data_IF_191399503617
#
_entry.id   IF_191399503617
#
_cell.length_a   1.000
_cell.length_b   1.000
_cell.length_c   1.000
_cell.angle_alpha   90.00
_cell.angle_beta   90.00
_cell.angle_gamma   90.00
#
_symmetry.space_group_name_H-M   'P 1'
#
loop_
_entity.id
_entity.type
_entity.pdbx_description
1 polymer ?
#
# COMPACT_ATOMS: atom_id res chain seq x y z
N UNK A 1 -19.65 -1.51 -7.09
CA UNK A 1 -21.27 -1.38 -7.26
C UNK A 1 -22.39 -0.56 -6.58
N UNK A 2 -21.65 -0.47 -4.96
CA UNK A 2 -22.83 0.94 -3.94
C UNK A 2 -24.07 -0.35 -3.97
N UNK A 3 -24.32 -1.52 -4.27
CA UNK A 3 -25.19 -2.19 -4.27
C UNK A 3 -25.87 -2.49 -2.79
N UNK A 4 -25.14 -2.39 -1.92
CA UNK A 4 -25.41 -2.93 -0.38
C UNK A 4 -25.11 -1.20 0.37
N UNK A 5 -25.69 -1.32 1.36
CA UNK A 5 -25.13 -0.50 2.98
C UNK A 5 -23.94 -0.53 3.12
N UNK A 6 -22.79 0.55 3.41
CA UNK A 6 -21.44 0.38 3.79
C UNK A 6 -21.73 -0.66 5.20
N UNK A 7 -22.44 -0.19 6.19
CA UNK A 7 -22.62 -1.03 7.39
C UNK A 7 -22.46 -2.65 7.57
N UNK A 8 -23.47 -2.77 6.30
CA UNK A 8 -23.23 -4.47 6.21
C UNK A 8 -22.61 -5.42 5.51
N UNK A 9 -20.96 -4.12 3.96
CA UNK A 9 -20.26 -5.00 3.41
C UNK A 9 -19.33 -4.97 4.59
N UNK A 10 -19.09 -4.50 5.68
CA UNK A 10 -17.88 -4.11 6.44
C UNK A 10 -17.72 -5.58 7.82
N UNK A 11 -17.13 -6.31 7.38
CA UNK A 11 -17.25 -7.50 8.91
C UNK A 11 -16.16 -7.13 9.92
N UNK A 12 -16.53 -7.86 10.94
CA UNK A 12 -15.61 -7.61 11.71
C UNK A 12 -14.61 -8.84 12.66
N UNK A 13 -13.42 -8.78 12.59
CA UNK A 13 -12.62 -9.70 13.52
C UNK A 13 -12.83 -9.88 14.85
N UNK A 14 -12.53 -11.12 15.18
CA UNK A 14 -12.68 -11.03 16.86
C UNK A 14 -12.28 -10.08 17.57
N UNK A 15 -10.93 -9.27 17.26
CA UNK A 15 -10.09 -8.05 17.77
C UNK A 15 -10.78 -7.04 17.41
N UNK A 16 -12.18 -6.59 16.95
CA UNK A 16 -12.56 -5.29 16.42
C UNK A 16 -11.82 -4.79 15.06
N UNK A 17 -10.89 -5.59 14.60
CA UNK A 17 -10.78 -4.92 13.36
C UNK A 17 -11.76 -4.99 12.32
N UNK A 18 -12.25 -3.79 11.85
CA UNK A 18 -13.11 -3.84 10.61
C UNK A 18 -12.81 -3.98 9.18
N UNK A 19 -12.96 -5.01 8.28
CA UNK A 19 -12.97 -5.05 6.81
C UNK A 19 -13.48 -5.24 5.91
N UNK A 20 -13.32 -4.14 5.35
CA UNK A 20 -14.41 -4.41 4.07
C UNK A 20 -13.41 -5.01 2.80
N UNK A 21 -14.31 -6.11 2.68
CA UNK A 21 -13.65 -6.56 1.59
C UNK A 21 -13.73 -6.21 -0.31
N UNK A 22 -12.58 -6.41 -0.88
CA UNK A 22 -13.23 -6.04 -2.15
C UNK A 22 -14.36 -6.86 -2.98
N UNK A 23 -15.09 -6.47 -3.87
CA UNK A 23 -16.01 -7.51 -4.29
C UNK A 23 -15.57 -8.54 -5.14
N UNK A 24 -16.17 -9.54 -5.27
CA UNK A 24 -16.32 -10.62 -6.04
C UNK A 24 -15.43 -10.38 -7.44
N UNK A 25 -13.95 -11.18 -7.87
CA UNK A 25 -13.48 -10.88 -9.30
C UNK A 25 -14.43 -11.54 -10.42
N UNK A 26 -14.67 -11.40 -11.31
CA UNK A 26 -15.33 -11.84 -12.42
C UNK A 26 -15.43 -10.18 -13.64
N UNK A 27 -16.85 -10.80 -14.44
CA UNK A 27 -17.33 -10.22 -15.14
C UNK A 27 -17.66 -8.99 -15.81
N UNK A 28 -18.00 -8.63 -14.27
CA UNK A 28 -19.02 -7.63 -13.37
C UNK A 28 -17.96 -5.99 -13.28
N UNK A 29 -17.01 -6.21 -13.10
CA UNK A 29 -16.13 -5.04 -13.02
C UNK A 29 -16.07 -3.55 -13.42
N UNK A 30 -17.28 -3.18 -13.26
CA UNK A 30 -17.53 -1.66 -13.95
C UNK A 30 -16.17 -0.82 -13.03
N UNK A 31 -16.19 0.31 -14.20
CA UNK A 31 -14.49 1.55 -13.99
C UNK A 31 -14.66 2.00 -12.50
N UNK A 32 -13.74 2.18 -12.07
CA UNK A 32 -13.48 2.71 -10.63
C UNK A 32 -14.10 4.52 -10.97
N UNK A 33 -15.31 4.64 -9.94
CA UNK A 33 -15.68 5.81 -10.16
C UNK A 33 -15.25 6.79 -9.19
N UNK A 34 -14.57 7.61 -9.60
CA UNK A 34 -13.77 8.60 -8.31
C UNK A 34 -15.19 8.84 -7.31
N UNK A 35 -15.69 9.90 -7.60
CA UNK A 35 -16.83 10.08 -6.73
C UNK A 35 -17.15 9.33 -5.65
N UNK A 36 -17.58 8.09 -6.21
CA UNK A 36 -18.18 7.10 -5.06
C UNK A 36 -17.25 6.85 -4.06
N UNK A 37 -15.92 6.71 -4.57
CA UNK A 37 -14.57 6.32 -3.87
C UNK A 37 -14.25 7.16 -2.54
N UNK A 38 -14.86 9.07 -2.99
CA UNK A 38 -14.30 9.98 -2.30
C UNK A 38 -15.97 10.11 -1.26
N UNK A 39 -16.64 9.89 -1.66
CA UNK A 39 -17.70 9.58 -0.80
C UNK A 39 -17.30 8.11 0.29
N UNK A 40 -17.11 7.34 -0.13
CA UNK A 40 -16.77 6.11 0.91
C UNK A 40 -16.14 6.26 1.97
N UNK A 41 -15.28 7.23 1.32
CA UNK A 41 -13.81 7.22 2.42
C UNK A 41 -14.34 8.47 3.45
N UNK A 42 -14.89 9.31 2.57
CA UNK A 42 -15.90 10.34 3.99
C UNK A 42 -16.59 10.07 5.15
N UNK A 43 -17.36 8.99 4.70
CA UNK A 43 -18.20 7.96 5.08
C UNK A 43 -17.25 7.00 6.65
N UNK A 44 -15.80 6.70 5.90
CA UNK A 44 -15.33 5.86 6.63
C UNK A 44 -14.41 6.44 7.67
N UNK A 45 -14.48 7.88 7.23
CA UNK A 45 -13.48 8.73 8.16
C UNK A 45 -14.86 8.92 9.32
N UNK A 46 -15.55 9.13 9.01
CA UNK A 46 -16.85 9.80 9.97
C UNK A 46 -16.31 8.39 11.49
N UNK A 47 -16.19 7.33 11.65
CA UNK A 47 -16.45 6.22 12.24
C UNK A 47 -15.13 5.78 12.38
N UNK A 48 -14.00 5.49 11.52
CA UNK A 48 -12.74 4.88 12.05
C UNK A 48 -11.56 6.10 12.22
N UNK A 49 -10.44 6.18 13.35
CA UNK A 49 -8.75 6.86 13.56
C UNK A 49 -8.26 6.28 12.48
N UNK A 50 -8.21 5.37 11.59
CA UNK A 50 -7.45 4.90 10.89
C UNK A 50 -8.09 4.17 9.74
N UNK A 51 -7.94 4.08 8.38
CA UNK A 51 -8.48 3.90 7.18
C UNK A 51 -7.36 3.26 6.47
N UNK A 52 -7.30 1.77 6.55
CA UNK A 52 -5.79 0.95 5.71
C UNK A 52 -6.43 0.54 4.67
N UNK A 53 -5.59 0.86 3.43
CA UNK A 53 -6.16 0.31 1.92
C UNK A 53 -5.05 0.14 1.12
N UNK A 54 -5.51 -1.64 1.16
CA UNK A 54 -4.32 -2.26 0.58
C UNK A 54 -5.06 -2.74 -1.10
N UNK A 55 -3.78 -2.20 -2.19
CA UNK A 55 -3.73 -1.50 -3.51
C UNK A 55 -3.02 -2.78 -4.30
N UNK A 56 -2.81 -2.67 -5.30
CA UNK A 56 -1.94 -3.42 -6.19
C UNK A 56 -0.79 -2.85 -7.05
N UNK A 57 -0.24 -3.07 -7.34
CA UNK A 57 1.12 -2.52 -7.78
C UNK A 57 0.81 -1.27 -9.05
N UNK A 58 1.53 -0.14 -8.12
CA UNK A 58 0.90 1.20 -8.73
C UNK A 58 1.39 1.42 -10.42
N UNK A 59 2.61 0.66 -10.69
CA UNK A 59 3.06 1.02 -11.61
C UNK A 59 2.27 -0.15 -12.88
N UNK A 60 1.85 -0.63 -12.53
CA UNK A 60 0.80 -1.80 -13.41
C UNK A 60 -0.44 -1.50 -13.59
N UNK A 61 -1.03 -1.03 -12.79
CA UNK A 61 -2.44 -0.70 -12.01
C UNK A 61 -2.79 0.57 -11.62
N UNK A 62 -3.86 1.51 -12.99
CA UNK A 62 -4.43 2.98 -12.35
C UNK A 62 -4.42 3.12 -11.42
N UNK A 63 -5.81 2.14 -10.88
CA UNK A 63 -6.43 2.19 -10.02
C UNK A 63 -5.78 2.44 -8.64
N UNK A 64 -4.49 1.67 -7.83
CA UNK A 64 -3.85 2.29 -7.11
C UNK A 64 -3.04 3.76 -6.78
N UNK A 65 -3.33 4.73 -8.10
CA UNK A 65 -2.81 5.80 -8.53
C UNK A 65 -3.79 7.01 -8.14
N UNK A 66 -5.03 6.23 -8.38
CA UNK A 66 -6.60 6.92 -7.71
C UNK A 66 -6.92 6.87 -6.51
N UNK A 67 -6.71 5.52 -5.42
CA UNK A 67 -6.79 5.47 -4.34
C UNK A 67 -5.24 6.35 -3.30
N UNK A 68 -4.73 6.10 -3.68
CA UNK A 68 -3.02 7.37 -3.57
C UNK A 68 -3.49 8.67 -3.64
N UNK A 69 -4.37 9.11 -4.38
CA UNK A 69 -4.49 10.35 -4.65
C UNK A 69 -5.59 11.17 -3.57
N UNK A 70 -6.16 10.15 -3.18
CA UNK A 70 -7.62 10.06 -1.33
C UNK A 70 -7.13 9.78 -0.22
N UNK A 71 -5.54 9.22 -0.14
CA UNK A 71 -5.09 8.70 1.16
C UNK A 71 -4.19 10.42 1.71
N UNK A 72 -4.16 10.08 2.53
CA UNK A 72 -3.50 11.06 3.68
C UNK A 72 -1.82 10.60 3.68
N UNK A 73 -1.57 9.98 3.43
CA UNK A 73 -0.10 9.14 3.06
C UNK A 73 -0.21 7.83 2.02
N UNK A 74 1.30 7.20 1.89
CA UNK A 74 1.55 5.92 0.95
C UNK A 74 2.87 5.58 1.68
N UNK A 75 2.64 4.33 2.13
CA UNK A 75 3.69 3.16 2.57
C UNK A 75 3.80 2.99 0.98
N UNK A 76 5.57 2.52 0.70
CA UNK A 76 5.79 1.44 -0.61
C UNK A 76 6.35 0.34 0.15
N UNK A 77 5.81 -0.72 -0.65
CA UNK A 77 6.40 -2.24 -0.10
C UNK A 77 7.29 -3.11 -1.51
N UNK A 78 8.08 -2.91 -1.05
CA UNK A 78 9.14 -3.35 -2.33
C UNK A 78 9.66 -4.70 -1.89
N UNK A 79 10.03 -5.86 -2.63
CA UNK A 79 10.38 -6.87 -2.38
C UNK A 79 12.22 -7.34 -2.42
N UNK A 80 12.73 -7.67 -1.34
CA UNK A 80 14.34 -7.80 -1.45
C UNK A 80 14.94 -8.18 -2.48
N UNK A 81 16.16 -7.92 -3.20
CA UNK A 81 16.62 -8.46 -4.62
C UNK A 81 15.52 -8.59 -6.04
N UNK A 82 14.35 -8.59 -5.81
CA UNK A 82 13.34 -8.73 -6.55
C UNK A 82 13.18 -7.50 -7.73
N UNK A 83 12.64 -6.27 -6.20
CA UNK A 83 12.57 -4.65 -7.08
C UNK A 83 13.58 -4.10 -7.61
N UNK A 84 13.61 -3.34 -8.97
CA UNK A 84 14.65 -2.40 -9.28
C UNK A 84 14.68 -0.98 -8.85
N UNK A 85 16.22 -0.66 -8.45
CA UNK A 85 16.18 0.46 -8.65
C UNK A 85 15.23 1.65 -9.36
N UNK A 86 15.28 0.96 -10.98
CA UNK A 86 14.75 1.59 -11.89
C UNK A 86 13.19 1.78 -11.42
N UNK A 87 12.35 0.85 -10.97
CA UNK A 87 11.28 0.58 -10.49
C UNK A 87 10.98 1.12 -9.58
N UNK A 88 11.68 1.16 -8.54
CA UNK A 88 11.80 2.43 -7.08
C UNK A 88 11.73 3.56 -7.85
N UNK A 89 12.66 4.02 -8.45
CA UNK A 89 12.44 6.07 -8.91
C UNK A 89 11.48 5.69 -9.71
N UNK A 90 10.86 5.09 -11.14
CA UNK A 90 9.47 5.09 -11.59
C UNK A 90 8.52 5.70 -10.43
N UNK A 91 8.39 4.74 -9.56
CA UNK A 91 7.20 4.68 -8.75
C UNK A 91 7.41 5.99 -7.85
N UNK A 92 8.71 6.28 -7.05
CA UNK A 92 8.40 8.12 -6.53
C UNK A 92 7.93 8.66 -7.34
N UNK A 93 8.27 8.95 -8.61
CA UNK A 93 7.78 9.68 -9.52
C UNK A 93 6.61 9.48 -9.66
N UNK A 94 6.24 8.50 -10.14
CA UNK A 94 4.81 8.57 -9.69
C UNK A 94 4.28 9.13 -9.07
N UNK A 95 4.08 8.60 -7.71
CA UNK A 95 3.36 8.80 -6.69
C UNK A 95 4.04 10.76 -6.26
N UNK A 96 4.66 10.93 -6.85
CA UNK A 96 5.38 12.88 -6.86
C UNK A 96 3.92 13.51 -7.55
N UNK A 97 3.21 13.01 -8.81
CA UNK A 97 2.43 13.59 -9.66
C UNK A 97 0.83 13.60 -9.13
N UNK A 98 0.83 12.22 -8.09
CA UNK A 98 -0.56 12.50 -7.59
C UNK A 98 -0.27 13.24 -6.43
N UNK A 99 0.94 14.09 -5.87
CA UNK A 99 0.45 14.93 -4.85
C UNK A 99 0.54 14.13 -3.44
N UNK A 100 1.31 13.27 -3.39
CA UNK A 100 0.70 12.08 -2.27
C UNK A 100 2.08 12.17 -1.35
N UNK A 101 2.08 12.04 0.09
CA UNK A 101 3.90 12.20 0.51
C UNK A 101 3.79 10.82 1.18
N UNK A 102 4.83 10.14 0.78
CA UNK A 102 5.34 8.92 0.96
C UNK A 102 5.90 9.04 2.66
N UNK A 103 5.24 8.29 3.09
CA UNK A 103 5.29 7.91 4.75
C UNK A 103 6.75 7.03 4.92
N UNK A 104 6.45 6.04 4.28
CA UNK A 104 7.97 5.01 4.27
C UNK A 104 8.30 4.29 3.56
N UNK A 105 9.07 3.20 3.05
CA UNK A 105 9.48 2.13 2.69
C UNK A 105 9.24 1.16 3.48
N UNK A 106 9.03 0.03 3.06
CA UNK A 106 9.17 -1.48 3.66
C UNK A 106 10.06 -2.21 2.89
N UNK A 107 10.97 -2.77 3.00
CA UNK A 107 11.78 -3.91 2.03
C UNK A 107 11.02 -5.28 2.64
N UNK A 108 10.78 -5.89 2.40
CA UNK A 108 10.19 -7.21 2.06
C UNK A 108 10.68 -8.26 1.73
N UNK A 109 10.44 -9.08 2.49
CA UNK A 109 10.83 -10.73 2.21
C UNK A 109 12.61 -10.83 1.91
N UNK A 110 13.27 -10.22 2.53
CA UNK A 110 14.74 -9.95 3.03
C UNK A 110 14.67 -11.33 3.37
N UNK A 111 16.07 -12.46 2.88
CA UNK A 111 16.39 -13.05 3.72
C UNK A 111 18.07 -12.74 4.13
N UNK A 112 17.33 -13.14 5.78
CA UNK A 112 17.93 -12.55 6.62
C UNK A 112 19.34 -12.84 7.15
N UNK A 113 19.63 -14.06 6.35
CA UNK A 113 21.09 -14.57 6.69
C UNK A 113 21.84 -14.17 5.75
N UNK A 114 21.34 -14.26 4.53
CA UNK A 114 22.50 -14.10 2.99
C UNK A 114 22.42 -12.16 2.89
N UNK A 115 21.43 -11.28 4.24
CA UNK A 115 21.54 -10.16 4.36
C UNK A 115 22.85 -9.84 5.03
N UNK A 116 22.64 -10.20 6.16
CA UNK A 116 24.39 -9.96 7.27
C UNK A 116 25.44 -10.82 6.61
N UNK A 117 25.57 -12.05 5.72
CA UNK A 117 26.82 -11.93 4.73
C UNK A 117 27.40 -10.77 4.16
N UNK A 118 26.53 -9.63 3.73
CA UNK A 118 27.20 -8.37 2.95
C UNK A 118 26.30 -8.33 1.52
N UNK A 119 25.54 -9.52 1.45
CA UNK A 119 24.47 -9.02 0.23
C UNK A 119 24.15 -7.52 -0.32
N UNK A 120 24.10 -7.35 -1.70
CA UNK A 120 23.74 -5.90 -2.03
C UNK A 120 22.49 -5.28 -1.46
N UNK A 121 22.89 -4.39 -0.79
CA UNK A 121 21.69 -3.43 0.36
C UNK A 121 21.64 -3.89 2.03
N UNK A 122 23.14 -4.72 2.23
CA UNK A 122 22.91 -5.01 3.34
C UNK A 122 23.41 -3.97 4.32
N UNK A 123 24.23 -2.83 3.59
CA UNK A 123 24.95 -1.61 3.89
C UNK A 123 23.54 -1.21 4.99
N UNK A 124 22.14 -0.81 4.86
CA UNK A 124 21.15 -0.29 5.33
C UNK A 124 20.63 -0.44 6.80
N UNK A 125 20.92 -2.04 6.84
CA UNK A 125 20.43 -2.48 8.68
C UNK A 125 21.60 -2.60 9.53
N UNK A 126 23.01 -2.37 8.66
CA UNK A 126 24.14 -2.95 9.26
C UNK A 126 25.14 -1.87 9.35
N UNK A 127 24.63 -0.27 9.87
CA UNK A 127 25.69 0.64 9.86
C UNK A 127 26.72 0.66 10.89
N UNK A 128 26.44 -0.25 11.90
CA UNK A 128 27.43 -0.98 13.43
C UNK A 128 28.03 -1.65 13.28
N UNK A 129 28.07 -2.94 12.70
CA UNK A 129 28.78 -3.84 13.09
C UNK A 129 30.52 -3.94 12.59
N UNK A 130 30.83 -3.36 11.68
CA UNK A 130 32.12 -2.68 12.09
C UNK A 130 32.76 -2.60 13.13
N UNK A 131 32.48 -1.92 13.95
CA UNK A 131 32.99 -1.61 15.52
C UNK A 131 32.96 -2.07 16.81
N UNK A 132 32.83 -3.10 16.57
CA UNK A 132 32.82 -3.91 17.56
C UNK A 132 33.51 -5.13 16.86
N UNK A 133 35.02 -5.12 16.90
CA UNK A 133 36.32 -5.74 16.53
C UNK A 133 37.07 -5.70 17.75
#
# INVERSE_FOLDING_TARGET
SGRSPLAEAIARDPNGLAILRGGKTGQDMGPIHFERMHELFAELKKTYGYILVDTGPILAHSEAGAIANQADGVIVVTEWMKTSKQDMSGMLALLKTYAVPVLGVVLNRVDIEKYKEGAVGSDFLLPNIGQAA
#
